data_IF_664359608588
#
_entry.id   IF_664359608588
#
_cell.length_a   1.000
_cell.length_b   1.000
_cell.length_c   1.000
_cell.angle_alpha   90.00
_cell.angle_beta   90.00
_cell.angle_gamma   90.00
#
_symmetry.space_group_name_H-M   'P 1'
#
loop_
_entity.id
_entity.type
_entity.pdbx_description
1 polymer ?
#
# COMPACT_ATOMS: atom_id res chain seq x y z
N UNK A 11 -24.57 8.03 -3.39
CA UNK A 11 -25.47 9.08 -2.92
C UNK A 11 -24.86 9.83 -1.73
N UNK A 12 -24.64 11.14 -1.89
CA UNK A 12 -23.99 11.96 -0.88
C UNK A 12 -24.95 12.49 0.20
N UNK A 13 -24.39 12.88 1.34
CA UNK A 13 -25.17 13.42 2.45
C UNK A 13 -24.28 14.19 3.42
N UNK A 14 -23.05 13.71 3.57
CA UNK A 14 -22.06 14.32 4.46
C UNK A 14 -20.87 14.80 3.64
N UNK A 15 -19.95 15.57 4.23
CA UNK A 15 -18.77 15.95 3.43
C UNK A 15 -17.81 14.79 3.19
N UNK A 16 -17.17 14.31 4.25
CA UNK A 16 -16.13 13.28 4.16
C UNK A 16 -16.60 12.02 3.44
N UNK A 17 -17.78 11.53 3.79
CA UNK A 17 -18.32 10.32 3.21
C UNK A 17 -18.56 10.49 1.70
N UNK A 18 -18.99 11.69 1.32
CA UNK A 18 -19.21 11.99 -0.10
C UNK A 18 -17.89 12.15 -0.83
N UNK A 19 -16.88 12.64 -0.12
CA UNK A 19 -15.54 12.79 -0.68
C UNK A 19 -14.83 11.45 -0.77
N UNK A 20 -15.32 10.48 0.01
CA UNK A 20 -14.69 9.15 0.04
C UNK A 20 -15.18 8.24 -1.08
N UNK A 21 -15.90 8.82 -2.04
CA UNK A 21 -16.42 8.04 -3.15
C UNK A 21 -15.37 7.84 -4.24
N UNK A 22 -15.68 8.29 -5.45
CA UNK A 22 -14.81 8.07 -6.61
C UNK A 22 -13.54 8.91 -6.51
N UNK A 23 -12.40 8.30 -6.86
CA UNK A 23 -11.09 8.94 -6.72
C UNK A 23 -10.62 9.71 -7.96
N UNK A 24 -10.20 10.95 -7.74
CA UNK A 24 -9.47 11.73 -8.73
C UNK A 24 -8.60 12.70 -7.95
N UNK A 25 -7.74 13.45 -8.66
CA UNK A 25 -6.82 14.37 -8.01
C UNK A 25 -7.55 15.32 -7.06
N UNK A 26 -8.70 15.79 -7.50
CA UNK A 26 -9.52 16.70 -6.72
C UNK A 26 -10.02 16.07 -5.41
N UNK A 27 -10.84 15.04 -5.53
CA UNK A 27 -11.43 14.37 -4.37
C UNK A 27 -10.37 13.85 -3.40
N UNK A 28 -9.42 13.08 -3.94
CA UNK A 28 -8.33 12.53 -3.15
C UNK A 28 -7.56 13.63 -2.42
N UNK A 29 -7.21 14.69 -3.15
CA UNK A 29 -6.50 15.82 -2.56
C UNK A 29 -7.26 16.45 -1.40
N UNK A 30 -8.57 16.63 -1.60
CA UNK A 30 -9.44 17.18 -0.56
C UNK A 30 -9.40 16.31 0.69
N UNK A 31 -9.64 15.00 0.50
CA UNK A 31 -9.62 14.06 1.62
C UNK A 31 -8.30 14.11 2.38
N UNK A 32 -7.19 14.10 1.65
CA UNK A 32 -5.86 14.16 2.25
C UNK A 32 -5.66 15.42 3.10
N UNK A 33 -5.95 16.57 2.51
CA UNK A 33 -5.81 17.84 3.23
C UNK A 33 -6.63 17.85 4.50
N UNK A 34 -7.85 17.34 4.38
CA UNK A 34 -8.80 17.43 5.47
C UNK A 34 -8.47 16.43 6.58
N UNK A 35 -7.82 15.31 6.25
CA UNK A 35 -7.28 14.41 7.27
C UNK A 35 -6.10 15.08 7.97
N UNK A 36 -5.26 15.72 7.15
CA UNK A 36 -4.12 16.46 7.61
C UNK A 36 -4.53 17.57 8.56
N UNK A 37 -5.77 18.02 8.47
CA UNK A 37 -6.27 19.02 9.41
C UNK A 37 -6.46 18.41 10.80
N UNK A 38 -7.22 17.32 10.90
CA UNK A 38 -7.40 16.60 12.16
C UNK A 38 -6.05 16.30 12.81
N UNK A 39 -5.16 15.74 12.00
CA UNK A 39 -3.78 15.47 12.43
C UNK A 39 -3.10 16.75 12.92
N UNK A 40 -3.25 17.82 12.16
CA UNK A 40 -2.60 19.10 12.45
C UNK A 40 -3.01 19.63 13.82
N UNK A 41 -4.30 19.87 14.02
CA UNK A 41 -4.70 20.46 15.28
C UNK A 41 -4.56 19.45 16.41
N UNK A 42 -4.54 18.17 16.09
CA UNK A 42 -4.15 17.19 17.09
C UNK A 42 -2.76 17.57 17.60
N UNK A 43 -1.81 17.67 16.68
CA UNK A 43 -0.43 18.02 17.04
C UNK A 43 -0.33 19.39 17.74
N UNK A 44 -1.22 20.31 17.39
CA UNK A 44 -1.17 21.66 17.95
C UNK A 44 -1.57 21.71 19.43
N UNK A 45 -2.37 20.74 19.89
CA UNK A 45 -2.84 20.72 21.27
C UNK A 45 -2.46 19.47 22.09
N UNK A 46 -3.30 18.45 22.03
CA UNK A 46 -3.33 17.32 22.97
C UNK A 46 -2.17 16.32 22.87
N UNK A 47 -0.95 16.82 22.68
CA UNK A 47 0.27 16.02 22.70
C UNK A 47 0.23 14.53 22.37
N UNK A 48 0.49 13.69 23.38
CA UNK A 48 0.58 12.25 23.17
C UNK A 48 -0.77 11.60 22.81
N UNK A 49 -1.85 12.07 23.42
CA UNK A 49 -3.19 11.60 23.09
C UNK A 49 -3.48 11.88 21.62
N UNK A 50 -3.17 13.12 21.25
CA UNK A 50 -3.29 13.57 19.88
C UNK A 50 -2.49 12.65 18.96
N UNK A 51 -1.31 12.25 19.42
CA UNK A 51 -0.46 11.34 18.66
C UNK A 51 -1.14 9.98 18.46
N UNK A 52 -1.79 9.48 19.52
CA UNK A 52 -2.53 8.23 19.45
C UNK A 52 -3.62 8.33 18.39
N UNK A 53 -4.27 9.49 18.31
CA UNK A 53 -5.21 9.74 17.20
C UNK A 53 -4.50 9.71 15.84
N UNK A 54 -3.32 10.32 15.82
CA UNK A 54 -2.52 10.45 14.61
C UNK A 54 -2.15 9.10 14.03
N UNK A 55 -2.07 8.09 14.89
CA UNK A 55 -1.87 6.72 14.43
C UNK A 55 -2.97 6.30 13.44
N UNK A 56 -4.20 6.24 13.94
CA UNK A 56 -5.36 5.88 13.12
C UNK A 56 -5.50 6.79 11.90
N UNK A 57 -5.28 8.09 12.09
CA UNK A 57 -5.37 9.04 10.98
C UNK A 57 -4.38 8.70 9.85
N UNK A 58 -3.14 8.44 10.24
CA UNK A 58 -2.12 8.03 9.31
C UNK A 58 -2.54 6.75 8.60
N UNK A 59 -3.22 5.87 9.32
CA UNK A 59 -3.66 4.62 8.71
C UNK A 59 -4.78 4.87 7.72
N UNK A 60 -5.54 5.94 7.93
CA UNK A 60 -6.55 6.36 6.96
C UNK A 60 -5.85 6.84 5.69
N UNK A 61 -4.77 7.59 5.88
CA UNK A 61 -3.94 8.01 4.74
C UNK A 61 -3.45 6.80 3.95
N UNK A 62 -2.94 5.80 4.67
CA UNK A 62 -2.48 4.57 4.02
C UNK A 62 -3.63 3.87 3.30
N UNK A 63 -4.83 3.93 3.87
CA UNK A 63 -6.01 3.39 3.20
C UNK A 63 -6.23 4.09 1.87
N UNK A 64 -6.04 5.41 1.85
CA UNK A 64 -6.13 6.17 0.61
C UNK A 64 -5.09 5.69 -0.40
N UNK A 65 -3.87 5.45 0.09
CA UNK A 65 -2.79 4.98 -0.78
C UNK A 65 -3.12 3.63 -1.43
N UNK A 66 -3.55 2.68 -0.61
CA UNK A 66 -3.94 1.36 -1.10
C UNK A 66 -5.09 1.47 -2.09
N UNK A 67 -6.06 2.33 -1.78
CA UNK A 67 -7.16 2.62 -2.70
C UNK A 67 -6.61 3.06 -4.05
N UNK A 68 -5.61 3.93 -4.01
CA UNK A 68 -4.99 4.42 -5.24
C UNK A 68 -4.21 3.32 -5.96
N UNK A 69 -3.78 2.31 -5.21
CA UNK A 69 -3.06 1.19 -5.80
C UNK A 69 -4.00 0.20 -6.49
N UNK A 70 -5.19 0.02 -5.92
CA UNK A 70 -6.11 -0.99 -6.40
C UNK A 70 -6.87 -0.58 -7.66
N UNK A 71 -7.17 0.70 -7.79
CA UNK A 71 -7.93 1.19 -8.94
C UNK A 71 -7.04 1.55 -10.12
N UNK A 72 -5.76 1.21 -10.03
CA UNK A 72 -4.82 1.47 -11.10
C UNK A 72 -4.46 2.93 -11.24
N UNK A 73 -4.34 3.62 -10.11
CA UNK A 73 -3.94 5.03 -10.09
C UNK A 73 -2.70 5.22 -9.24
N UNK A 74 -1.57 4.71 -9.74
CA UNK A 74 -0.31 4.71 -9.01
C UNK A 74 0.29 6.10 -8.81
N UNK A 75 0.23 6.91 -9.86
CA UNK A 75 0.76 8.28 -9.80
C UNK A 75 0.00 9.10 -8.77
N UNK A 76 -1.26 8.74 -8.54
CA UNK A 76 -2.06 9.36 -7.49
C UNK A 76 -1.51 8.96 -6.13
N UNK A 77 -1.12 7.69 -5.99
CA UNK A 77 -0.48 7.21 -4.77
C UNK A 77 0.78 8.00 -4.51
N UNK A 78 1.48 8.37 -5.58
CA UNK A 78 2.65 9.23 -5.45
C UNK A 78 2.25 10.67 -5.09
N UNK A 79 1.05 11.07 -5.52
CA UNK A 79 0.56 12.41 -5.22
C UNK A 79 0.12 12.53 -3.77
N UNK A 80 -0.16 11.40 -3.13
CA UNK A 80 -0.55 11.38 -1.71
C UNK A 80 0.51 12.02 -0.83
N UNK A 81 1.77 11.69 -1.11
CA UNK A 81 2.90 12.14 -0.30
C UNK A 81 3.06 13.66 -0.37
N UNK A 82 2.68 14.24 -1.51
CA UNK A 82 2.85 15.67 -1.74
C UNK A 82 1.84 16.50 -0.95
N UNK A 83 0.62 15.98 -0.82
CA UNK A 83 -0.44 16.70 -0.15
C UNK A 83 -0.41 16.56 1.36
N UNK A 84 0.68 16.00 1.88
CA UNK A 84 0.83 15.81 3.32
C UNK A 84 1.92 16.71 3.88
N UNK A 85 1.58 17.49 4.93
CA UNK A 85 2.55 18.35 5.62
C UNK A 85 3.77 17.57 6.09
N UNK A 86 4.93 18.21 6.08
CA UNK A 86 6.18 17.56 6.43
C UNK A 86 6.16 17.07 7.88
N UNK A 87 5.56 17.86 8.77
CA UNK A 87 5.45 17.50 10.17
C UNK A 87 4.67 16.20 10.34
N UNK A 88 3.58 16.08 9.60
CA UNK A 88 2.78 14.86 9.55
C UNK A 88 3.56 13.71 8.93
N UNK A 89 4.26 14.03 7.85
CA UNK A 89 5.05 13.07 7.09
C UNK A 89 6.13 12.43 7.96
N UNK A 90 6.64 13.19 8.92
CA UNK A 90 7.69 12.72 9.81
C UNK A 90 7.21 11.57 10.68
N UNK A 91 5.93 11.59 11.03
CA UNK A 91 5.35 10.56 11.87
C UNK A 91 4.80 9.40 11.05
N UNK A 92 4.04 9.73 10.00
CA UNK A 92 3.40 8.71 9.19
C UNK A 92 4.43 7.87 8.44
N UNK A 93 5.44 8.54 7.87
CA UNK A 93 6.55 7.85 7.21
C UNK A 93 7.84 8.15 7.96
N UNK A 94 8.04 7.50 9.11
CA UNK A 94 9.20 7.81 9.94
C UNK A 94 10.48 7.20 9.39
N UNK A 95 11.57 7.95 9.45
CA UNK A 95 12.87 7.45 9.07
C UNK A 95 13.07 7.22 7.59
N UNK A 96 13.58 6.05 7.26
CA UNK A 96 13.92 5.70 5.89
C UNK A 96 12.68 5.40 5.05
N UNK A 97 11.54 5.27 5.72
CA UNK A 97 10.29 4.95 5.04
C UNK A 97 9.90 6.01 4.01
N UNK A 98 10.15 7.26 4.33
CA UNK A 98 9.78 8.36 3.43
C UNK A 98 10.67 8.39 2.19
N UNK A 99 11.84 7.77 2.29
CA UNK A 99 12.80 7.77 1.20
C UNK A 99 12.51 6.65 0.18
N UNK A 100 12.00 5.53 0.69
CA UNK A 100 11.72 4.38 -0.16
C UNK A 100 10.22 4.25 -0.44
N UNK A 101 9.47 5.32 -0.19
CA UNK A 101 8.02 5.32 -0.39
C UNK A 101 7.67 5.09 -1.86
N UNK A 102 8.46 5.67 -2.75
CA UNK A 102 8.25 5.54 -4.18
C UNK A 102 8.32 4.08 -4.62
N UNK A 103 9.35 3.39 -4.14
CA UNK A 103 9.57 1.98 -4.48
C UNK A 103 8.51 1.09 -3.84
N UNK A 104 8.06 1.45 -2.65
CA UNK A 104 7.01 0.69 -1.97
C UNK A 104 5.71 0.79 -2.76
N UNK A 105 5.35 2.01 -3.15
CA UNK A 105 4.16 2.24 -3.95
C UNK A 105 4.25 1.50 -5.28
N UNK A 106 5.41 1.59 -5.94
CA UNK A 106 5.61 0.96 -7.24
C UNK A 106 5.49 -0.56 -7.16
N UNK A 107 6.24 -1.16 -6.23
CA UNK A 107 6.23 -2.60 -6.03
C UNK A 107 4.84 -3.10 -5.69
N UNK A 108 4.20 -2.43 -4.73
CA UNK A 108 2.86 -2.77 -4.32
C UNK A 108 1.88 -2.72 -5.49
N UNK A 109 1.92 -1.63 -6.25
CA UNK A 109 1.07 -1.48 -7.42
C UNK A 109 1.28 -2.59 -8.44
N UNK A 110 2.55 -2.91 -8.68
CA UNK A 110 2.90 -3.97 -9.61
C UNK A 110 2.29 -5.29 -9.19
N UNK A 111 2.56 -5.72 -7.96
CA UNK A 111 2.05 -7.00 -7.47
C UNK A 111 0.52 -7.04 -7.45
N UNK A 112 -0.09 -5.96 -6.97
CA UNK A 112 -1.55 -5.86 -6.92
C UNK A 112 -2.18 -5.99 -8.29
N UNK A 113 -1.66 -5.24 -9.26
CA UNK A 113 -2.19 -5.29 -10.62
C UNK A 113 -1.92 -6.65 -11.28
N UNK A 114 -0.82 -7.29 -10.89
CA UNK A 114 -0.52 -8.63 -11.38
C UNK A 114 -1.56 -9.62 -10.88
N UNK A 115 -1.88 -9.55 -9.59
CA UNK A 115 -2.90 -10.41 -9.02
C UNK A 115 -4.27 -10.14 -9.62
N UNK A 116 -4.58 -8.87 -9.84
CA UNK A 116 -5.85 -8.49 -10.44
C UNK A 116 -5.95 -9.02 -11.88
N UNK A 117 -4.81 -9.13 -12.55
CA UNK A 117 -4.76 -9.64 -13.90
C UNK A 117 -4.53 -8.56 -14.93
N UNK A 123 6.74 -0.70 -15.42
CA UNK A 123 7.97 0.05 -15.69
C UNK A 123 9.20 -0.74 -15.28
N UNK A 124 10.34 -0.37 -15.83
CA UNK A 124 11.60 -1.04 -15.53
C UNK A 124 12.00 -0.78 -14.08
N UNK A 125 12.33 -1.85 -13.36
CA UNK A 125 12.62 -1.77 -11.93
C UNK A 125 13.92 -1.01 -11.63
N UNK A 126 14.91 -1.16 -12.48
CA UNK A 126 16.19 -0.49 -12.29
C UNK A 126 16.06 1.00 -12.60
N UNK A 127 15.17 1.32 -13.54
CA UNK A 127 14.93 2.71 -13.93
C UNK A 127 14.22 3.47 -12.82
N UNK A 128 13.18 2.86 -12.26
CA UNK A 128 12.41 3.49 -11.19
C UNK A 128 13.16 3.45 -9.86
N UNK A 129 14.20 2.62 -9.81
CA UNK A 129 15.09 2.57 -8.66
C UNK A 129 14.69 1.56 -7.60
N UNK A 130 13.81 0.63 -7.95
CA UNK A 130 13.32 -0.37 -7.00
C UNK A 130 14.41 -1.41 -6.68
N UNK A 131 15.09 -1.89 -7.71
CA UNK A 131 16.12 -2.91 -7.55
C UNK A 131 17.24 -2.44 -6.62
N UNK A 132 17.71 -1.21 -6.85
CA UNK A 132 18.77 -0.62 -6.04
C UNK A 132 18.33 -0.49 -4.59
N UNK A 133 17.03 -0.29 -4.38
CA UNK A 133 16.48 -0.23 -3.02
C UNK A 133 16.44 -1.63 -2.40
N UNK A 134 16.15 -2.63 -3.22
CA UNK A 134 16.09 -4.00 -2.75
C UNK A 134 17.48 -4.53 -2.42
N UNK A 135 18.50 -3.93 -3.01
CA UNK A 135 19.88 -4.30 -2.70
C UNK A 135 20.23 -3.94 -1.25
N UNK A 136 19.60 -2.89 -0.74
CA UNK A 136 19.83 -2.44 0.62
C UNK A 136 18.88 -3.12 1.59
N UNK A 137 19.43 -3.78 2.61
CA UNK A 137 18.63 -4.51 3.59
C UNK A 137 17.75 -3.57 4.40
N UNK A 138 18.28 -2.39 4.73
CA UNK A 138 17.55 -1.44 5.55
C UNK A 138 16.42 -0.80 4.77
N UNK A 139 16.69 -0.50 3.50
CA UNK A 139 15.67 0.01 2.61
C UNK A 139 14.62 -1.06 2.35
N UNK A 140 15.08 -2.32 2.29
CA UNK A 140 14.17 -3.45 2.18
C UNK A 140 13.21 -3.44 3.36
N UNK A 141 13.76 -3.43 4.58
CA UNK A 141 12.97 -3.44 5.79
C UNK A 141 12.00 -2.26 5.85
N UNK A 142 12.45 -1.10 5.40
CA UNK A 142 11.58 0.09 5.35
C UNK A 142 10.40 -0.15 4.40
N UNK A 143 10.71 -0.62 3.20
CA UNK A 143 9.69 -0.97 2.21
C UNK A 143 8.69 -1.97 2.79
N UNK A 144 9.21 -2.97 3.50
CA UNK A 144 8.39 -4.00 4.12
C UNK A 144 7.46 -3.39 5.16
N UNK A 145 7.98 -2.44 5.93
CA UNK A 145 7.16 -1.73 6.91
C UNK A 145 6.03 -0.99 6.21
N UNK A 146 6.35 -0.30 5.12
CA UNK A 146 5.34 0.43 4.36
C UNK A 146 4.26 -0.49 3.79
N UNK A 147 4.66 -1.60 3.20
CA UNK A 147 3.72 -2.56 2.61
C UNK A 147 2.84 -3.16 3.69
N UNK A 148 3.45 -3.45 4.84
CA UNK A 148 2.73 -3.90 6.01
C UNK A 148 1.63 -2.91 6.36
N UNK A 149 2.03 -1.64 6.47
CA UNK A 149 1.11 -0.57 6.79
C UNK A 149 -0.03 -0.51 5.77
N UNK A 150 0.31 -0.70 4.50
CA UNK A 150 -0.68 -0.81 3.43
C UNK A 150 -1.70 -1.91 3.73
N UNK A 151 -1.19 -3.05 4.18
CA UNK A 151 -2.03 -4.21 4.48
C UNK A 151 -2.99 -3.96 5.64
N UNK A 152 -2.44 -3.58 6.79
CA UNK A 152 -3.28 -3.39 7.97
C UNK A 152 -4.07 -2.08 7.90
N UNK A 153 -3.87 -1.30 6.85
CA UNK A 153 -4.68 -0.10 6.64
C UNK A 153 -6.04 -0.48 6.06
N UNK A 154 -6.10 -1.62 5.38
CA UNK A 154 -7.37 -2.10 4.85
C UNK A 154 -7.89 -3.24 5.70
N UNK A 155 -7.03 -3.81 6.53
CA UNK A 155 -7.48 -4.85 7.46
C UNK A 155 -8.28 -4.27 8.63
N UNK A 156 -7.81 -3.16 9.19
CA UNK A 156 -8.46 -2.56 10.35
C UNK A 156 -9.45 -1.47 9.94
N UNK A 157 -10.35 -1.12 10.86
CA UNK A 157 -11.37 -0.10 10.60
C UNK A 157 -10.80 1.31 10.79
N UNK A 158 -10.20 1.85 9.74
CA UNK A 158 -9.65 3.20 9.78
C UNK A 158 -10.76 4.22 10.03
N UNK A 159 -11.88 4.05 9.33
CA UNK A 159 -13.06 4.84 9.57
C UNK A 159 -14.07 4.02 10.35
N UNK A 160 -14.75 4.66 11.30
CA UNK A 160 -15.74 3.97 12.11
C UNK A 160 -16.96 3.60 11.27
N UNK A 161 -17.11 4.27 10.12
CA UNK A 161 -18.11 3.89 9.14
C UNK A 161 -17.44 3.17 7.97
N UNK A 162 -17.95 1.98 7.63
CA UNK A 162 -17.36 1.17 6.56
C UNK A 162 -17.46 1.83 5.20
N UNK A 163 -16.31 2.11 4.59
CA UNK A 163 -16.26 2.72 3.28
C UNK A 163 -15.54 1.81 2.30
N UNK A 164 -16.20 1.49 1.18
CA UNK A 164 -15.67 0.56 0.17
C UNK A 164 -14.28 0.94 -0.31
N UNK A 165 -13.37 -0.04 -0.32
CA UNK A 165 -12.01 0.16 -0.80
C UNK A 165 -12.03 0.70 -2.22
N UNK A 166 -12.87 0.09 -3.05
CA UNK A 166 -13.15 0.60 -4.38
C UNK A 166 -14.58 1.14 -4.41
N UNK A 167 -14.74 2.42 -4.76
CA UNK A 167 -16.07 3.05 -4.80
C UNK A 167 -16.99 2.36 -5.81
N UNK A 168 -18.29 2.39 -5.54
CA UNK A 168 -19.30 1.77 -6.39
C UNK A 168 -19.11 0.26 -6.54
N UNK A 169 -18.45 -0.35 -5.55
CA UNK A 169 -18.33 -1.80 -5.49
C UNK A 169 -18.49 -2.30 -4.04
N UNK A 170 -19.72 -2.20 -3.50
CA UNK A 170 -19.99 -2.52 -2.09
C UNK A 170 -20.10 -4.02 -1.79
N UNK A 171 -20.79 -4.78 -2.64
CA UNK A 171 -20.96 -6.21 -2.40
C UNK A 171 -19.66 -6.98 -2.52
N UNK A 172 -18.83 -6.59 -3.48
CA UNK A 172 -17.56 -7.28 -3.71
C UNK A 172 -16.44 -6.73 -2.85
N UNK A 173 -16.80 -5.96 -1.82
CA UNK A 173 -15.82 -5.29 -0.98
C UNK A 173 -14.89 -6.25 -0.24
N UNK A 174 -15.46 -7.28 0.37
CA UNK A 174 -14.67 -8.27 1.10
C UNK A 174 -13.79 -9.09 0.17
N UNK A 175 -14.31 -9.38 -1.02
CA UNK A 175 -13.54 -10.09 -2.03
C UNK A 175 -12.33 -9.26 -2.44
N UNK A 176 -12.59 -8.01 -2.80
CA UNK A 176 -11.55 -7.06 -3.19
C UNK A 176 -10.49 -6.93 -2.09
N UNK A 177 -10.95 -6.71 -0.86
CA UNK A 177 -10.06 -6.53 0.29
C UNK A 177 -9.20 -7.77 0.53
N UNK A 178 -9.81 -8.95 0.50
CA UNK A 178 -9.06 -10.20 0.66
C UNK A 178 -7.99 -10.32 -0.41
N UNK A 179 -8.38 -10.09 -1.66
CA UNK A 179 -7.44 -10.17 -2.77
C UNK A 179 -6.26 -9.23 -2.62
N UNK A 180 -6.55 -7.93 -2.44
CA UNK A 180 -5.51 -6.92 -2.26
C UNK A 180 -4.58 -7.27 -1.09
N UNK A 181 -5.19 -7.76 -0.01
CA UNK A 181 -4.43 -8.20 1.15
C UNK A 181 -3.45 -9.30 0.81
N UNK A 182 -3.90 -10.29 0.04
CA UNK A 182 -3.02 -11.39 -0.35
C UNK A 182 -1.91 -10.90 -1.27
N UNK A 183 -2.24 -9.96 -2.15
CA UNK A 183 -1.25 -9.33 -3.02
C UNK A 183 -0.13 -8.69 -2.20
N UNK A 184 -0.53 -7.83 -1.26
CA UNK A 184 0.42 -7.17 -0.37
C UNK A 184 1.20 -8.19 0.44
N UNK A 185 0.57 -9.32 0.73
CA UNK A 185 1.24 -10.40 1.45
C UNK A 185 2.38 -10.97 0.62
N UNK A 186 2.12 -11.22 -0.67
CA UNK A 186 3.19 -11.72 -1.52
C UNK A 186 4.29 -10.66 -1.73
N UNK A 187 3.91 -9.40 -1.76
CA UNK A 187 4.90 -8.32 -1.84
C UNK A 187 5.81 -8.37 -0.63
N UNK A 188 5.21 -8.56 0.54
CA UNK A 188 5.96 -8.73 1.78
C UNK A 188 6.87 -9.94 1.70
N UNK A 189 6.41 -11.00 1.04
CA UNK A 189 7.24 -12.18 0.87
C UNK A 189 8.45 -11.85 0.00
N UNK A 190 8.24 -11.05 -1.04
CA UNK A 190 9.31 -10.62 -1.92
C UNK A 190 10.36 -9.82 -1.16
N UNK A 191 9.89 -8.88 -0.36
CA UNK A 191 10.80 -8.02 0.39
C UNK A 191 11.57 -8.77 1.46
N UNK A 192 10.86 -9.56 2.25
CA UNK A 192 11.45 -10.26 3.39
C UNK A 192 12.33 -11.44 2.97
N UNK A 193 12.15 -11.91 1.74
CA UNK A 193 12.94 -13.03 1.24
C UNK A 193 13.68 -12.69 -0.05
N UNK A 194 14.31 -11.52 -0.07
CA UNK A 194 15.08 -11.09 -1.23
C UNK A 194 16.45 -11.74 -1.25
N UNK A 198 14.37 -19.14 -2.70
CA UNK A 198 14.27 -20.56 -3.01
C UNK A 198 14.77 -21.42 -1.86
N UNK A 199 14.88 -20.82 -0.67
CA UNK A 199 15.21 -21.56 0.54
C UNK A 199 14.01 -22.39 0.99
N UNK A 200 14.27 -23.41 1.81
CA UNK A 200 13.20 -24.24 2.35
C UNK A 200 12.29 -23.41 3.24
N UNK A 201 12.90 -22.70 4.19
CA UNK A 201 12.18 -21.82 5.10
C UNK A 201 11.44 -20.72 4.34
N UNK A 202 12.04 -20.25 3.25
CA UNK A 202 11.40 -19.25 2.42
C UNK A 202 10.22 -19.83 1.64
N UNK A 203 10.36 -21.10 1.26
CA UNK A 203 9.32 -21.79 0.51
C UNK A 203 8.11 -22.10 1.37
N UNK A 204 8.34 -22.36 2.66
CA UNK A 204 7.26 -22.64 3.59
C UNK A 204 6.29 -21.48 3.73
N UNK A 205 6.73 -20.28 3.34
CA UNK A 205 5.92 -19.08 3.46
C UNK A 205 5.11 -18.80 2.20
N UNK A 206 4.99 -19.79 1.33
CA UNK A 206 4.23 -19.64 0.10
C UNK A 206 2.95 -20.48 0.12
N UNK A 207 2.62 -21.02 1.29
CA UNK A 207 1.44 -21.86 1.46
C UNK A 207 0.16 -21.03 1.52
N UNK A 208 0.32 -19.71 1.53
CA UNK A 208 -0.81 -18.79 1.66
C UNK A 208 -1.59 -18.65 0.36
N UNK A 209 -0.94 -18.98 -0.75
CA UNK A 209 -1.52 -18.79 -2.08
C UNK A 209 -2.83 -19.55 -2.27
N UNK A 210 -3.77 -18.94 -2.99
CA UNK A 210 -5.06 -19.54 -3.25
C UNK A 210 -5.11 -20.13 -4.66
N UNK A 211 -5.47 -19.31 -5.62
CA UNK A 211 -5.55 -19.73 -7.02
C UNK A 211 -5.16 -18.60 -7.96
N UNK A 212 -4.93 -18.94 -9.22
CA UNK A 212 -4.61 -17.99 -10.29
C UNK A 212 -3.28 -17.23 -10.10
N UNK A 213 -2.84 -17.08 -8.85
CA UNK A 213 -1.70 -16.23 -8.53
C UNK A 213 -0.37 -16.70 -9.15
N UNK A 214 -0.08 -17.99 -9.03
CA UNK A 214 1.18 -18.52 -9.54
C UNK A 214 1.35 -18.27 -11.04
N UNK A 215 0.29 -18.56 -11.80
CA UNK A 215 0.31 -18.33 -13.23
C UNK A 215 0.45 -16.85 -13.57
N UNK A 216 -0.08 -15.98 -12.70
CA UNK A 216 0.06 -14.55 -12.88
C UNK A 216 1.51 -14.12 -12.67
N UNK A 217 2.16 -14.76 -11.70
CA UNK A 217 3.59 -14.53 -11.48
C UNK A 217 4.39 -14.95 -12.71
N UNK A 218 4.09 -16.15 -13.20
CA UNK A 218 4.74 -16.67 -14.40
C UNK A 218 4.58 -15.72 -15.57
N UNK A 219 3.34 -15.35 -15.88
CA UNK A 219 3.03 -14.49 -17.02
C UNK A 219 3.64 -13.10 -16.88
N UNK A 220 3.62 -12.54 -15.68
CA UNK A 220 4.15 -11.19 -15.47
C UNK A 220 5.67 -11.15 -15.54
N UNK A 221 6.32 -12.12 -14.91
CA UNK A 221 7.78 -12.15 -14.89
C UNK A 221 8.37 -12.67 -16.19
N UNK A 222 7.51 -13.28 -17.02
CA UNK A 222 7.92 -13.74 -18.34
C UNK A 222 8.26 -12.57 -19.25
N UNK A 223 7.48 -11.50 -19.13
CA UNK A 223 7.66 -10.31 -19.95
C UNK A 223 8.76 -9.40 -19.37
N UNK A 224 8.91 -9.44 -18.06
CA UNK A 224 9.90 -8.62 -17.38
C UNK A 224 11.31 -9.16 -17.60
N UNK A 232 17.64 -10.26 -11.50
CA UNK A 232 17.38 -11.69 -11.58
C UNK A 232 16.31 -12.13 -10.59
N UNK A 233 15.41 -11.22 -10.27
CA UNK A 233 14.29 -11.51 -9.36
C UNK A 233 13.40 -12.58 -9.98
N UNK A 234 13.09 -12.38 -11.26
CA UNK A 234 12.35 -13.37 -12.05
C UNK A 234 12.97 -14.75 -11.91
N UNK A 235 14.29 -14.81 -12.12
CA UNK A 235 15.03 -16.06 -12.01
C UNK A 235 14.85 -16.72 -10.64
N UNK A 236 15.03 -15.95 -9.57
CA UNK A 236 14.89 -16.46 -8.22
C UNK A 236 13.49 -17.00 -7.96
N UNK A 237 12.48 -16.34 -8.50
CA UNK A 237 11.10 -16.76 -8.28
C UNK A 237 10.76 -18.02 -9.09
N UNK A 238 11.20 -18.08 -10.34
CA UNK A 238 10.97 -19.25 -11.17
C UNK A 238 11.73 -20.46 -10.61
N UNK A 239 12.85 -20.19 -9.95
CA UNK A 239 13.61 -21.22 -9.25
C UNK A 239 12.86 -21.70 -8.01
N UNK A 240 12.31 -20.75 -7.25
CA UNK A 240 11.58 -21.06 -6.03
C UNK A 240 10.34 -21.89 -6.31
N UNK A 241 9.59 -21.52 -7.33
CA UNK A 241 8.34 -22.19 -7.67
C UNK A 241 8.52 -23.68 -7.99
N UNK A 242 9.59 -24.00 -8.69
CA UNK A 242 9.86 -25.38 -9.10
C UNK A 242 10.29 -26.26 -7.92
N UNK A 243 10.82 -25.63 -6.88
CA UNK A 243 11.23 -26.35 -5.68
C UNK A 243 10.04 -26.63 -4.77
#
# INVERSE_FOLDING_TARGET
KQLMLDGPKSEPADPFISLLMDPLEESVGKVVNHIAQLFEEASKNEGDESLVLRSQLGYQLFFLIVRSLADGKREVSKKILSGIPTSVRAEVFPGLQRSVYKSAVFLGNHIIQVLLGSKKSFEDWDVVGVAKDLESAWKRRAIAELIKKFQVSILEQCFDKPVPLIPQSPLNNDAVIDNVNKALQFALWLTEFYGSENETEALGELRFLDSTSKNLLVDSFKKFVQGINSKTHVTRIVESLEK
#
